data_IF_384945162089
#
_entry.id   IF_384945162089
#
_cell.length_a   1.000
_cell.length_b   1.000
_cell.length_c   1.000
_cell.angle_alpha   90.00
_cell.angle_beta   90.00
_cell.angle_gamma   90.00
#
_symmetry.space_group_name_H-M   'P 1'
#
loop_
_entity.id
_entity.type
_entity.pdbx_description
1 polymer ?
#
# COMPACT_ATOMS: atom_id res chain seq x y z
N UNK A 1 -18.90 9.34 13.89
CA UNK A 1 -19.23 9.68 12.76
C UNK A 1 -18.69 8.66 11.80
N UNK A 2 -17.02 8.67 11.43
CA UNK A 2 -15.94 7.95 10.50
C UNK A 2 -16.55 6.60 10.52
N UNK A 3 -16.42 6.20 11.77
CA UNK A 3 -16.41 4.83 11.76
C UNK A 3 -17.59 3.60 11.71
N UNK A 4 -18.53 5.03 11.54
CA UNK A 4 -19.81 4.16 10.80
C UNK A 4 -20.09 4.28 9.79
N UNK A 5 -19.28 5.25 8.76
CA UNK A 5 -19.75 5.25 7.65
C UNK A 5 -18.63 4.27 7.30
N UNK A 6 -17.33 3.65 8.03
CA UNK A 6 -16.69 2.98 7.48
C UNK A 6 -16.73 1.18 7.28
N UNK A 7 -18.11 1.01 8.17
CA UNK A 7 -18.78 -0.20 8.07
C UNK A 7 -19.36 0.00 7.21
N UNK A 8 -19.82 0.68 6.33
CA UNK A 8 -20.84 0.85 5.49
C UNK A 8 -20.35 0.00 4.20
N UNK A 9 -21.56 -0.70 3.09
CA UNK A 9 -21.04 -1.43 1.89
C UNK A 9 -20.50 -0.03 1.01
N UNK A 10 -20.18 -0.78 -0.06
CA UNK A 10 -19.18 0.44 -0.64
C UNK A 10 -20.39 1.06 -1.74
N UNK A 11 -21.25 0.33 -1.90
CA UNK A 11 -22.73 1.17 -3.02
C UNK A 11 -23.96 1.73 -1.62
N UNK A 12 -23.00 2.04 -0.35
CA UNK A 12 -24.04 2.90 0.62
C UNK A 12 -24.24 4.60 0.08
N UNK A 13 -25.23 4.90 0.05
CA UNK A 13 -25.97 6.20 -0.43
C UNK A 13 -25.27 7.39 0.20
N UNK A 14 -24.70 6.56 1.56
CA UNK A 14 -24.41 7.42 2.68
C UNK A 14 -23.24 8.06 2.08
N UNK A 15 -22.36 6.99 1.09
CA UNK A 15 -21.11 7.29 1.30
C UNK A 15 -20.63 8.12 -0.08
N UNK A 16 -22.02 8.75 -0.63
CA UNK A 16 -21.84 9.29 -1.96
C UNK A 16 -21.26 10.87 -1.64
N UNK A 17 -21.99 11.36 -0.77
CA UNK A 17 -21.04 13.35 -0.61
C UNK A 17 -19.91 12.77 -0.77
N UNK A 18 -19.24 12.28 0.50
CA UNK A 18 -17.79 12.24 0.84
C UNK A 18 -16.75 11.82 -0.23
N UNK A 19 -17.59 10.80 -1.35
CA UNK A 19 -16.68 10.35 -2.70
C UNK A 19 -16.96 11.45 -3.93
N UNK A 20 -18.22 11.84 -3.87
CA UNK A 20 -17.65 13.15 -4.41
C UNK A 20 -17.07 14.45 -4.86
N UNK A 21 -16.97 14.86 -3.25
CA UNK A 21 -16.09 15.73 -2.49
C UNK A 21 -14.82 15.34 -2.95
N UNK A 22 -14.12 14.33 -2.26
CA UNK A 22 -12.83 13.63 -2.61
C UNK A 22 -12.51 13.70 -4.57
N UNK A 23 -13.59 13.06 -4.95
CA UNK A 23 -13.06 13.00 -6.64
C UNK A 23 -13.26 14.57 -7.15
N UNK A 24 -14.23 15.44 -6.49
CA UNK A 24 -14.00 16.99 -7.17
C UNK A 24 -12.83 17.47 -6.92
N UNK A 25 -11.96 17.18 -5.69
CA UNK A 25 -10.78 17.87 -5.34
C UNK A 25 -9.48 17.10 -6.26
N UNK A 26 -10.19 16.03 -6.32
CA UNK A 26 -9.01 15.42 -6.78
C UNK A 26 -8.79 16.13 -8.68
N UNK A 27 -10.30 16.28 -9.23
CA UNK A 27 -9.94 16.39 -10.14
C UNK A 27 -9.56 18.20 -10.93
N UNK A 28 -10.26 19.19 -9.54
CA UNK A 28 -9.49 20.40 -9.48
C UNK A 28 -8.03 20.41 -9.16
N UNK A 29 -7.30 19.58 -8.76
CA UNK A 29 -5.49 19.70 -8.61
C UNK A 29 -4.69 19.05 -9.49
N UNK A 30 -5.69 18.52 -10.95
CA UNK A 30 -5.53 17.98 -11.69
C UNK A 30 -4.97 17.27 -11.52
N UNK A 31 -5.03 16.36 -10.57
CA UNK A 31 -4.79 15.02 -10.49
C UNK A 31 -4.14 14.00 -11.96
N UNK A 32 -3.24 13.54 -12.10
CA UNK A 32 -2.08 13.66 -13.31
C UNK A 32 -3.15 12.20 -14.01
N UNK A 33 -3.39 12.61 -15.39
CA UNK A 33 -3.86 11.25 -16.48
C UNK A 33 -2.81 10.24 -16.36
N UNK A 34 -3.41 9.79 -15.22
CA UNK A 34 -2.41 8.50 -14.69
C UNK A 34 -3.78 7.54 -14.88
N UNK A 35 -3.30 5.85 -15.31
CA UNK A 35 -4.28 5.11 -15.48
C UNK A 35 -5.13 4.44 -14.47
N UNK A 36 -4.91 4.87 -13.19
CA UNK A 36 -6.14 4.56 -12.24
C UNK A 36 -7.27 5.35 -12.37
N UNK A 37 -8.46 4.86 -12.79
CA UNK A 37 -9.60 5.47 -12.59
C UNK A 37 -9.89 6.14 -11.43
N UNK A 38 -10.74 7.71 -10.94
CA UNK A 38 -10.72 7.91 -9.93
C UNK A 38 -12.42 7.04 -9.28
N UNK A 39 -12.27 5.99 -9.25
CA UNK A 39 -13.87 5.16 -9.34
C UNK A 39 -13.87 5.11 -7.99
N UNK A 40 -15.31 4.85 -7.55
CA UNK A 40 -16.14 4.94 -5.99
C UNK A 40 -14.67 3.94 -5.27
N UNK A 41 -14.54 2.66 -5.64
CA UNK A 41 -13.79 1.75 -5.00
C UNK A 41 -12.45 1.74 -4.80
N UNK A 42 -11.55 3.00 -5.73
CA UNK A 42 -10.48 3.42 -5.52
C UNK A 42 -10.42 4.52 -4.51
N UNK A 43 -11.34 5.36 -4.48
CA UNK A 43 -11.43 6.51 -3.89
C UNK A 43 -11.76 6.54 -2.27
N UNK A 44 -12.55 4.68 -2.28
CA UNK A 44 -12.99 4.74 -0.87
C UNK A 44 -11.99 4.26 0.27
N UNK A 45 -10.85 3.44 -0.65
CA UNK A 45 -9.34 3.18 0.41
C UNK A 45 -8.95 4.40 1.40
N UNK A 46 -8.79 5.80 0.44
CA UNK A 46 -8.63 6.75 1.19
C UNK A 46 -9.17 7.43 2.32
N UNK A 47 -10.56 7.32 1.64
CA UNK A 47 -11.59 7.43 3.09
C UNK A 47 -11.98 6.85 4.76
N UNK A 48 -11.71 5.43 3.99
CA UNK A 48 -11.14 4.59 5.06
C UNK A 48 -10.14 4.69 6.28
N UNK A 49 -9.12 4.77 5.21
CA UNK A 49 -7.86 4.83 5.72
C UNK A 49 -7.83 5.98 6.63
N UNK A 50 -8.58 7.16 6.53
CA UNK A 50 -8.54 8.36 7.48
C UNK A 50 -10.08 8.28 8.31
N UNK A 51 -10.71 7.33 8.42
CA UNK A 51 -11.82 7.21 8.78
C UNK A 51 -13.23 8.46 8.44
N UNK A 52 -13.20 8.84 7.07
CA UNK A 52 -14.14 9.74 6.55
C UNK A 52 -13.38 10.92 6.83
N UNK A 53 -12.60 11.09 7.55
CA UNK A 53 -12.05 12.93 7.22
C UNK A 53 -11.54 13.39 6.11
N UNK A 54 -12.34 14.08 5.38
CA UNK A 54 -11.82 13.89 3.80
C UNK A 54 -10.78 15.08 3.53
N UNK A 55 -10.06 15.90 5.07
CA UNK A 55 -9.13 16.65 4.42
C UNK A 55 -7.84 15.45 4.85
N UNK A 56 -7.76 14.90 5.59
CA UNK A 56 -7.20 13.61 5.54
C UNK A 56 -6.71 12.91 4.52
N UNK A 57 -8.08 11.97 4.35
CA UNK A 57 -8.37 11.42 3.17
C UNK A 57 -7.29 12.05 1.49
N UNK A 58 -7.94 13.31 1.58
CA UNK A 58 -6.78 14.04 0.28
C UNK A 58 -5.76 14.33 0.37
N UNK A 59 -5.21 14.97 1.64
CA UNK A 59 -3.95 14.78 1.89
C UNK A 59 -2.77 13.47 1.64
N UNK A 60 -3.73 12.25 2.02
CA UNK A 60 -3.44 11.09 1.41
C UNK A 60 -2.83 10.65 0.15
N UNK A 61 -4.30 11.26 -0.57
CA UNK A 61 -4.76 11.23 -1.94
C UNK A 61 -3.19 11.75 -2.49
N UNK A 62 -3.24 12.64 -2.51
CA UNK A 62 -1.52 13.64 -2.78
C UNK A 62 -0.36 12.77 -2.90
N UNK A 63 -0.54 12.18 -1.02
CA UNK A 63 0.57 11.99 -1.08
C UNK A 63 1.40 10.48 -1.95
N UNK A 64 0.15 9.81 -1.84
CA UNK A 64 0.05 8.50 -2.86
C UNK A 64 0.50 9.00 -4.05
N UNK A 65 -0.10 9.83 -5.03
CA UNK A 65 0.45 10.48 -6.71
C UNK A 65 1.82 10.87 -6.06
N UNK A 66 2.13 11.65 -5.40
CA UNK A 66 3.76 11.82 -5.49
C UNK A 66 4.85 11.13 -4.89
N UNK A 67 4.17 10.33 -4.20
CA UNK A 67 5.62 9.31 -4.14
C UNK A 67 5.90 8.23 -5.31
N UNK A 68 4.33 7.97 -5.75
CA UNK A 68 4.61 6.86 -7.12
C UNK A 68 5.45 8.17 -7.82
N UNK A 69 5.65 9.33 -8.46
CA UNK A 69 5.96 10.32 -9.27
C UNK A 69 7.79 9.99 -8.60
N UNK A 70 7.52 10.12 -7.28
CA UNK A 70 9.02 10.45 -6.73
C UNK A 70 10.19 9.27 -6.62
N UNK A 71 9.10 8.40 -6.94
CA UNK A 71 9.61 6.43 -7.26
C UNK A 71 9.40 5.37 -8.11
N UNK A 72 9.83 5.69 -9.12
CA UNK A 72 9.07 5.49 -10.14
C UNK A 72 10.03 3.99 -10.29
N UNK A 73 10.99 3.89 -10.12
CA UNK A 73 12.16 2.56 -9.73
C UNK A 73 10.87 1.63 -9.37
N UNK A 74 10.17 2.23 -7.81
CA UNK A 74 9.23 1.25 -7.15
C UNK A 74 8.16 0.89 -7.64
N UNK A 75 7.28 1.94 -7.91
CA UNK A 75 5.85 2.19 -8.53
C UNK A 75 5.70 2.29 -10.17
N UNK A 76 6.41 2.43 -11.11
CA UNK A 76 6.35 2.40 -12.54
C UNK A 76 5.51 1.61 -12.93
N UNK A 77 6.32 0.57 -12.92
CA UNK A 77 5.72 -1.32 -13.66
C UNK A 77 6.08 -1.95 -12.44
N UNK A 78 4.18 -2.27 -12.36
CA UNK A 78 3.97 -2.99 -11.21
C UNK A 78 3.51 -5.01 -11.54
N UNK A 79 3.58 -4.83 -12.88
CA UNK A 79 4.36 -6.47 -13.85
C UNK A 79 4.76 -7.33 -12.63
N UNK A 80 4.76 -8.34 -11.77
CA UNK A 80 5.39 -9.10 -11.15
C UNK A 80 6.56 -10.08 -12.16
N UNK A 81 7.17 -9.59 -13.48
CA UNK A 81 7.64 -9.99 -14.18
C UNK A 81 9.10 -10.22 -13.48
N UNK A 82 9.82 -9.17 -12.77
CA UNK A 82 10.83 -8.96 -12.04
C UNK A 82 11.22 -9.47 -10.69
N UNK A 83 9.91 -9.57 -10.25
CA UNK A 83 10.27 -9.83 -8.76
C UNK A 83 9.29 -11.44 -8.68
N UNK A 84 9.32 -12.40 -9.73
CA UNK A 84 8.74 -13.54 -9.81
C UNK A 84 9.69 -14.65 -9.05
N UNK A 85 10.87 -14.32 -9.13
CA UNK A 85 11.80 -15.27 -8.59
C UNK A 85 11.65 -14.77 -7.06
N UNK A 86 11.40 -13.98 -6.60
CA UNK A 86 11.63 -13.39 -5.39
C UNK A 86 10.34 -14.02 -4.14
N UNK A 87 9.23 -14.27 -5.29
CA UNK A 87 8.03 -14.59 -4.94
C UNK A 87 8.15 -16.23 -5.01
N UNK A 88 8.71 -16.58 -5.75
CA UNK A 88 8.46 -18.41 -5.46
C UNK A 88 9.37 -18.78 -4.83
N UNK A 89 11.05 -17.85 -4.51
CA UNK A 89 11.68 -17.98 -3.21
C UNK A 89 10.88 -18.17 -1.80
N UNK A 90 9.22 -17.70 -1.97
CA UNK A 90 8.94 -17.35 -0.50
C UNK A 90 9.45 -16.59 0.01
N UNK A 91 9.93 -14.88 -0.42
CA UNK A 91 10.39 -13.76 0.83
C UNK A 91 9.17 -13.39 1.14
N UNK A 92 7.89 -13.45 0.69
CA UNK A 92 6.89 -13.03 0.95
C UNK A 92 5.32 -13.88 1.32
N UNK A 93 4.81 -14.35 2.32
CA UNK A 93 4.04 -15.10 2.24
C UNK A 93 2.97 -13.83 2.74
N UNK A 94 1.46 -14.11 2.34
CA UNK A 94 -0.09 -13.55 3.10
C UNK A 94 -0.88 -14.56 3.89
N UNK A 95 -1.36 -14.55 4.61
CA UNK A 95 -2.10 -15.46 5.83
C UNK A 95 -3.14 -15.61 5.10
N UNK A 96 -3.96 -17.04 5.00
CA UNK A 96 -5.22 -17.57 4.44
C UNK A 96 -5.99 -16.42 5.74
N UNK A 97 -6.16 -16.73 6.57
CA UNK A 97 -6.73 -16.19 8.22
C UNK A 97 -6.26 -14.62 8.55
N UNK A 98 -7.51 -13.95 8.85
CA UNK A 98 -7.21 -13.05 9.61
C UNK A 98 -6.60 -12.96 11.06
N UNK A 99 -5.99 -11.95 11.17
CA UNK A 99 -5.40 -12.35 12.87
C UNK A 99 -7.01 -11.93 13.68
N UNK A 100 -6.91 -12.24 15.20
CA UNK A 100 -8.63 -11.70 15.92
C UNK A 100 -8.84 -10.20 15.73
N UNK A 101 -8.06 -9.40 15.23
CA UNK A 101 -8.32 -8.07 15.14
C UNK A 101 -9.04 -7.80 13.23
N UNK A 102 -9.00 -9.17 12.84
CA UNK A 102 -9.70 -8.81 11.40
C UNK A 102 -8.26 -8.27 10.34
N UNK A 103 -7.45 -8.19 10.68
CA UNK A 103 -6.00 -7.33 10.13
C UNK A 103 -6.02 -8.66 9.23
N UNK A 104 -4.97 -8.06 7.70
CA UNK A 104 -5.03 -8.85 6.80
C UNK A 104 -3.43 -9.42 7.26
N UNK A 105 -2.49 -10.96 7.95
CA UNK A 105 -1.12 -10.74 7.93
C UNK A 105 -0.50 -11.23 6.93
N UNK A 106 0.83 -10.49 6.92
CA UNK A 106 1.88 -10.88 6.07
C UNK A 106 3.37 -10.70 6.53
N UNK A 107 3.63 -11.90 6.38
CA UNK A 107 4.74 -12.41 6.49
C UNK A 107 6.26 -12.31 5.79
N UNK A 108 7.32 -11.95 6.30
CA UNK A 108 8.68 -11.75 5.30
C UNK A 108 9.77 -12.19 6.04
N UNK A 109 10.08 -12.80 5.07
CA UNK A 109 11.39 -14.05 5.55
C UNK A 109 12.68 -13.38 4.68
N UNK A 110 13.63 -12.84 5.74
CA UNK A 110 14.89 -12.36 5.33
C UNK A 110 15.97 -13.26 4.32
N UNK A 111 15.90 -14.31 4.67
CA UNK A 111 16.88 -15.55 4.43
C UNK A 111 16.28 -16.03 3.15
N UNK A 112 15.14 -15.48 2.31
CA UNK A 112 14.68 -15.69 1.24
C UNK A 112 15.43 -14.46 -0.21
N UNK A 113 15.75 -13.19 0.80
CA UNK A 113 16.19 -12.97 -0.07
C UNK A 113 17.51 -12.72 -0.43
N UNK A 114 17.70 -12.78 -1.54
CA UNK A 114 19.39 -12.78 -2.03
C UNK A 114 19.83 -11.37 -2.34
N UNK A 115 20.65 -11.16 -2.16
CA UNK A 115 20.78 -9.69 -1.85
C UNK A 115 21.69 -9.20 -3.36
N UNK A 116 22.33 -10.42 -4.39
CA UNK A 116 23.06 -10.09 -5.07
C UNK A 116 22.13 -10.18 -6.06
N UNK A 117 21.19 -10.97 -6.34
CA UNK A 117 19.99 -11.52 -7.69
C UNK A 117 19.37 -10.10 -7.88
N UNK A 118 18.39 -9.36 -6.20
CA UNK A 118 17.63 -8.83 -6.14
C UNK A 118 17.43 -7.54 -5.17
N UNK A 119 17.45 -6.18 -5.62
CA UNK A 119 18.05 -5.15 -4.77
C UNK A 119 17.32 -4.52 -4.24
N UNK A 120 17.26 -3.75 -3.17
CA UNK A 120 15.98 -3.33 -2.51
C UNK A 120 14.63 -2.87 -3.13
N UNK A 121 15.07 -2.15 -3.58
CA UNK A 121 13.39 -1.56 -4.82
C UNK A 121 12.58 -2.97 -5.59
N UNK A 122 13.39 -3.78 -5.71
CA UNK A 122 12.63 -5.60 -5.90
C UNK A 122 12.08 -5.46 -4.94
N UNK A 123 12.53 -5.69 -3.84
CA UNK A 123 11.92 -6.18 -2.35
C UNK A 123 11.23 -5.35 -1.66
N UNK A 124 10.63 -4.15 -2.11
CA UNK A 124 9.80 -2.71 -2.02
C UNK A 124 8.78 -3.18 -2.94
N UNK A 125 9.24 -3.14 -3.96
CA UNK A 125 7.96 -3.70 -5.29
C UNK A 125 6.67 -5.01 -4.72
N UNK A 126 7.78 -5.53 -3.97
CA UNK A 126 6.87 -7.01 -3.69
C UNK A 126 5.88 -6.58 -2.70
N UNK A 127 6.33 -5.52 -2.06
CA UNK A 127 5.42 -4.98 -0.74
C UNK A 127 3.92 -4.52 -1.21
N UNK A 128 4.40 -3.85 -2.24
CA UNK A 128 3.88 -2.52 -3.01
C UNK A 128 2.92 -3.62 -3.93
N UNK A 129 3.16 -4.42 -4.53
CA UNK A 129 2.31 -5.14 -5.33
C UNK A 129 1.38 -5.77 -4.46
N UNK A 130 1.41 -6.27 -3.24
CA UNK A 130 0.60 -6.82 -2.32
C UNK A 130 -0.18 -6.01 -1.68
N UNK A 131 0.02 -4.70 -1.62
CA UNK A 131 -0.30 -3.78 -1.05
C UNK A 131 -1.64 -3.18 -2.01
N UNK A 132 -1.22 -3.11 -3.05
CA UNK A 132 -2.13 -2.71 -3.97
C UNK A 132 -3.37 -4.03 -4.51
N UNK A 133 -3.13 -5.42 -4.24
CA UNK A 133 -3.90 -6.65 -4.36
C UNK A 133 -4.89 -6.34 -2.72
N UNK A 134 -4.09 -6.78 -1.72
CA UNK A 134 -4.88 -7.10 -0.19
C UNK A 134 -5.86 -5.47 -0.48
N UNK A 135 -5.51 -4.45 -0.37
CA UNK A 135 -6.34 -3.31 -0.27
C UNK A 135 -7.29 -3.41 -0.88
N UNK A 136 -7.58 -3.90 -2.05
CA UNK A 136 -9.17 -4.16 -2.35
C UNK A 136 -10.32 -4.81 -1.86
N UNK A 137 -9.95 -5.68 -0.61
CA UNK A 137 -10.13 -6.18 0.51
C UNK A 137 -11.19 -5.23 1.62
N UNK A 138 -12.27 -5.07 1.68
CA UNK A 138 -13.16 -4.40 2.10
C UNK A 138 -12.89 -4.11 3.89
N UNK A 139 -12.44 -5.32 4.16
CA UNK A 139 -11.97 -5.74 5.42
C UNK A 139 -10.72 -5.55 5.57
N UNK A 140 -9.79 -5.64 4.76
CA UNK A 140 -8.32 -5.17 5.06
C UNK A 140 -8.52 -3.16 5.18
N UNK A 141 -9.27 -3.08 4.27
CA UNK A 141 -9.71 -1.24 4.60
C UNK A 141 -9.79 -0.67 5.74
N UNK A 142 -10.94 -1.83 6.22
CA UNK A 142 -10.91 -1.74 7.88
C UNK A 142 -10.29 -1.58 8.68
N UNK A 143 -9.55 -3.07 8.63
CA UNK A 143 -8.58 -3.42 9.49
C UNK A 143 -7.64 -3.35 9.67
N UNK A 144 -7.10 -3.30 8.80
CA UNK A 144 -5.72 -2.75 7.98
C UNK A 144 -4.84 -4.16 8.10
N UNK A 145 -3.34 -3.86 8.36
CA UNK A 145 -2.74 -5.00 7.59
C UNK A 145 -1.67 -5.51 9.07
N UNK A 146 -0.87 -6.44 9.49
CA UNK A 146 -0.16 -6.63 10.17
C UNK A 146 0.69 -7.46 9.17
N UNK A 147 2.24 -6.72 9.59
CA UNK A 147 3.81 -7.27 8.25
C UNK A 147 4.46 -8.25 10.05
N UNK A 148 4.72 -9.32 9.71
CA UNK A 148 5.84 -10.03 10.56
C UNK A 148 7.29 -9.63 9.78
N UNK A 149 8.07 -9.41 10.14
CA UNK A 149 9.68 -9.26 9.52
C UNK A 149 10.40 -10.39 10.23
N UNK A 150 10.72 -11.96 9.72
CA UNK A 150 11.53 -12.51 9.98
C UNK A 150 13.05 -12.71 9.71
N UNK A 151 13.24 -11.95 10.39
CA UNK A 151 14.96 -11.64 10.42
C UNK A 151 16.60 -12.17 10.40
N UNK A 152 15.87 -14.12 10.64
CA UNK A 152 16.59 -14.91 10.95
C UNK A 152 18.01 -15.02 9.38
N UNK A 153 18.73 -15.26 9.19
CA UNK A 153 19.60 -14.84 8.15
C UNK A 153 20.01 -13.79 7.73
N UNK A 154 19.70 -12.49 8.33
CA UNK A 154 20.29 -11.41 8.20
C UNK A 154 21.69 -11.07 7.77
N UNK A 155 21.93 -10.09 7.12
CA UNK A 155 23.49 -10.35 6.39
C UNK A 155 23.20 -8.53 6.45
N UNK A 156 25.07 -8.38 6.61
CA UNK A 156 25.55 -6.91 6.22
C UNK A 156 25.29 -6.59 4.64
N UNK A 157 25.21 -7.47 3.98
CA UNK A 157 24.58 -7.71 2.34
C UNK A 157 23.08 -6.80 2.52
N UNK A 158 22.40 -7.56 3.08
CA UNK A 158 20.94 -7.16 2.95
C UNK A 158 21.53 -5.47 3.41
N UNK A 159 22.26 -5.33 4.46
CA UNK A 159 21.90 -3.26 4.90
C UNK A 159 22.66 -2.67 4.23
N UNK A 160 23.91 -3.24 3.45
CA UNK A 160 24.57 -2.13 2.18
C UNK A 160 23.23 -2.15 1.41
N UNK A 161 21.93 -2.51 0.86
CA UNK A 161 21.30 -2.31 0.26
C UNK A 161 20.17 -1.22 0.70
N UNK A 162 19.90 -0.98 2.08
CA UNK A 162 19.04 -0.07 2.80
C UNK A 162 19.74 0.85 2.65
N UNK A 163 20.24 1.96 1.50
CA UNK A 163 20.68 3.29 2.21
C UNK A 163 19.72 4.36 2.88
N UNK A 164 20.28 5.57 2.93
CA UNK A 164 19.05 6.69 3.52
C UNK A 164 18.45 6.90 2.94
N UNK A 165 18.41 7.15 1.36
CA UNK A 165 17.72 7.17 0.12
C UNK A 165 16.51 6.13 0.56
N UNK A 166 16.70 4.71 0.33
CA UNK A 166 16.08 3.74 0.08
C UNK A 166 15.06 3.57 2.03
N UNK A 167 15.81 3.91 2.48
CA UNK A 167 15.08 4.56 4.22
C UNK A 167 14.57 5.30 4.39
N UNK A 168 14.12 6.33 3.30
CA UNK A 168 13.63 7.95 3.94
C UNK A 168 12.12 6.80 2.41
N UNK A 169 12.37 6.45 1.72
CA UNK A 169 11.33 6.33 0.48
C UNK A 169 10.69 5.01 1.47
N UNK A 170 11.03 4.14 2.02
CA UNK A 170 10.64 2.90 2.74
C UNK A 170 9.63 4.13 3.88
N UNK A 171 10.19 4.91 4.90
CA UNK A 171 8.89 5.52 5.51
C UNK A 171 8.36 5.89 5.27
N UNK A 172 8.24 7.04 3.97
CA UNK A 172 7.21 7.46 3.32
C UNK A 172 6.06 6.70 3.02
N UNK A 173 6.50 5.56 2.76
CA UNK A 173 5.10 4.35 2.32
C UNK A 173 4.42 4.07 3.58
N UNK A 174 5.14 3.64 4.55
CA UNK A 174 4.61 3.27 5.36
C UNK A 174 3.98 4.27 6.51
N UNK A 175 4.38 5.25 6.34
CA UNK A 175 3.65 6.92 7.57
C UNK A 175 2.27 7.24 6.15
N UNK A 176 2.74 7.58 5.45
CA UNK A 176 2.23 9.12 4.31
C UNK A 176 1.63 8.21 3.12
N UNK A 177 1.97 7.42 2.86
CA UNK A 177 1.64 6.93 1.32
C UNK A 177 0.51 5.38 1.17
N UNK A 178 0.93 4.55 2.37
CA UNK A 178 0.19 3.47 1.66
C UNK A 178 -1.71 3.89 3.18
N UNK A 179 -2.54 2.73 2.77
CA UNK A 179 -3.78 2.42 2.92
C UNK A 179 -3.99 1.52 4.55
N UNK A 180 -3.17 1.71 5.19
CA UNK A 180 -3.62 0.98 6.34
C UNK A 180 -2.68 1.91 7.80
#
# INVERSE_FOLDING_TARGET
AGLQLSALPDHSPLLQASLAELRRRARAAGAPPTPLPLTDSFLLRFLRARDFDLDLAWRLLKNYYKWRAECPEISADLCPRSILGLLKAGYLGVLRARDPTGSKVLIYRIAQWDPKVFTAYDVFRVSLITSELIVQEVETQRNGIKAVFDLEGWQFSHAFQITPSVAKKIAAVLTVSVYF
#
